data_IF_716755580620
#
_entry.id   IF_716755580620
#
_cell.length_a   1.000
_cell.length_b   1.000
_cell.length_c   1.000
_cell.angle_alpha   90.00
_cell.angle_beta   90.00
_cell.angle_gamma   90.00
#
_symmetry.space_group_name_H-M   'P 1'
#
loop_
_entity.id
_entity.type
_entity.pdbx_description
1 polymer ?
#
# COMPACT_ATOMS: atom_id res chain seq x y z
N UNK A 1 -15.95 2.06 5.82
CA UNK A 1 -14.44 1.99 5.71
C UNK A 1 -14.03 1.21 5.14
N UNK A 2 -12.98 1.57 4.25
CA UNK A 2 -12.44 0.58 2.96
C UNK A 2 -10.80 0.56 3.08
N UNK A 3 -10.15 -0.16 3.28
CA UNK A 3 -8.77 -0.84 3.11
C UNK A 3 -8.31 -1.09 2.12
N UNK A 4 -7.18 -1.38 1.85
CA UNK A 4 -6.70 -2.33 0.59
C UNK A 4 -5.41 -2.84 0.86
N UNK A 5 -6.04 -4.30 2.04
CA UNK A 5 -5.11 -5.14 2.43
C UNK A 5 -4.40 -6.27 1.11
N UNK A 6 -5.28 -6.43 0.52
CA UNK A 6 -5.41 -7.42 -0.82
C UNK A 6 -5.47 -7.22 -2.21
N UNK A 7 -5.54 -7.57 -3.40
CA UNK A 7 -5.75 -7.13 -4.62
C UNK A 7 -6.83 -7.90 -4.71
N UNK A 8 -7.86 -8.84 -3.89
CA UNK A 8 -9.31 -8.96 -4.08
C UNK A 8 -10.25 -7.82 -3.29
N UNK A 9 -9.35 -6.91 -2.65
CA UNK A 9 -10.31 -5.85 -2.19
C UNK A 9 -11.03 -5.23 -2.76
N UNK A 10 -10.70 -5.11 -4.30
CA UNK A 10 -11.21 -4.39 -5.31
C UNK A 10 -12.09 -5.22 -6.38
N UNK A 11 -13.44 -4.63 -6.94
CA UNK A 11 -13.78 -5.41 -7.99
C UNK A 11 -13.19 -4.42 -9.37
N UNK A 12 -12.97 -5.66 -10.35
CA UNK A 12 -12.70 -5.51 -11.91
C UNK A 12 -13.06 -3.58 -12.13
N UNK A 13 -14.04 -3.63 -11.61
CA UNK A 13 -14.38 -1.80 -12.27
C UNK A 13 -13.66 -1.07 -11.08
N UNK A 14 -13.87 -1.42 -9.97
CA UNK A 14 -12.70 -0.31 -9.59
C UNK A 14 -10.85 -0.12 -9.62
N UNK A 15 -11.07 -1.05 -9.98
CA UNK A 15 -9.41 -1.34 -10.74
C UNK A 15 -9.70 -0.39 -12.15
N UNK A 16 -9.98 -0.35 -12.61
CA UNK A 16 -10.46 0.52 -14.33
C UNK A 16 -10.77 1.91 -14.00
N UNK A 17 -11.49 1.90 -12.51
CA UNK A 17 -11.43 3.46 -12.36
C UNK A 17 -9.94 3.53 -11.70
N UNK A 18 -9.72 2.79 -10.63
CA UNK A 18 -8.28 3.49 -10.22
C UNK A 18 -7.17 3.59 -11.48
N UNK A 19 -7.21 2.99 -12.83
CA UNK A 19 -6.34 2.98 -14.06
C UNK A 19 -6.60 4.51 -14.68
N UNK A 20 -7.97 4.38 -14.89
CA UNK A 20 -8.27 6.15 -15.30
C UNK A 20 -7.54 7.30 -14.77
N UNK A 21 -7.76 7.06 -13.15
CA UNK A 21 -7.45 8.21 -12.35
C UNK A 21 -5.77 8.63 -12.22
N UNK A 22 -5.40 7.30 -12.55
CA UNK A 22 -3.86 6.75 -12.71
C UNK A 22 -2.89 7.59 -14.02
N UNK A 23 -3.82 7.22 -14.77
CA UNK A 23 -4.03 7.74 -16.06
C UNK A 23 -3.57 9.73 -16.58
N UNK A 24 -4.72 10.01 -15.51
CA UNK A 24 -4.55 11.45 -15.51
C UNK A 24 -3.51 11.96 -14.70
N UNK A 25 -2.84 11.09 -13.81
CA UNK A 25 -2.14 11.64 -13.02
C UNK A 25 -0.63 11.75 -13.73
N UNK A 26 -0.10 11.40 -14.69
CA UNK A 26 1.00 10.86 -15.30
C UNK A 26 0.82 12.24 -16.29
N UNK A 27 -0.75 13.15 -17.14
CA UNK A 27 -0.44 13.77 -17.91
C UNK A 27 -0.50 15.37 -17.24
N UNK A 28 -1.53 15.10 -16.39
CA UNK A 28 -1.57 16.71 -15.22
C UNK A 28 -0.39 16.64 -14.19
N UNK A 29 -0.49 18.04 -13.91
CA UNK A 29 0.17 18.25 -12.54
C UNK A 29 -0.58 17.57 -11.29
N UNK A 30 -0.10 16.99 -10.05
CA UNK A 30 -1.02 16.47 -8.55
C UNK A 30 -1.98 18.01 -8.28
N UNK A 31 -2.71 17.42 -7.94
CA UNK A 31 -3.80 18.40 -7.43
C UNK A 31 -4.10 18.21 -5.92
N UNK A 32 -4.08 19.37 -5.06
CA UNK A 32 -4.35 19.21 -3.62
C UNK A 32 -5.48 18.77 -3.32
N UNK A 33 -5.46 17.69 -3.97
CA UNK A 33 -7.17 16.68 -3.20
C UNK A 33 -6.99 15.71 -2.05
N UNK A 34 -5.89 16.24 -1.27
CA UNK A 34 -5.10 15.64 0.05
C UNK A 34 -5.30 17.10 0.87
N UNK A 35 -5.51 18.00 0.51
CA UNK A 35 -5.49 18.95 1.05
C UNK A 35 -5.48 19.06 2.62
N UNK A 36 -5.24 19.18 4.11
CA UNK A 36 -6.05 19.49 5.35
C UNK A 36 -5.93 17.97 5.30
N UNK A 37 -5.05 17.09 5.09
CA UNK A 37 -5.74 15.35 5.35
C UNK A 37 -4.15 14.73 5.59
N UNK A 38 -4.37 13.79 6.74
CA UNK A 38 -2.75 13.69 7.45
C UNK A 38 -2.55 11.95 6.90
N UNK A 39 -1.51 11.58 6.04
CA UNK A 39 -1.34 10.28 5.65
C UNK A 39 -0.11 10.05 6.62
N UNK A 40 -0.11 8.86 7.81
CA UNK A 40 1.11 8.14 8.39
C UNK A 40 1.50 6.99 7.42
N UNK A 41 2.56 6.62 7.24
CA UNK A 41 3.36 6.06 6.63
C UNK A 41 4.34 5.31 7.70
N UNK A 42 4.23 4.09 8.04
CA UNK A 42 4.80 2.63 8.85
C UNK A 42 5.77 1.73 8.95
N UNK A 43 6.49 2.05 8.96
CA UNK A 43 7.45 0.59 8.65
C UNK A 43 8.48 -0.39 9.61
N UNK A 44 7.84 -1.14 9.45
CA UNK A 44 8.58 -2.63 10.57
C UNK A 44 9.63 -3.04 9.79
N UNK A 45 10.27 -2.50 8.60
CA UNK A 45 10.80 -3.38 7.78
C UNK A 45 11.76 -2.16 6.68
N UNK A 46 13.08 -2.23 6.73
CA UNK A 46 13.45 -1.45 5.73
C UNK A 46 13.51 -1.49 4.46
N UNK A 47 12.61 -0.35 3.73
CA UNK A 47 12.10 -0.02 1.96
C UNK A 47 11.65 1.46 1.74
N UNK A 48 12.77 1.71 0.70
CA UNK A 48 13.38 3.23 0.83
C UNK A 48 13.00 3.22 -0.57
N UNK A 49 12.51 2.13 -1.35
CA UNK A 49 11.38 3.03 -2.40
C UNK A 49 10.58 2.97 -2.46
N UNK A 50 9.62 1.96 -1.64
CA UNK A 50 7.89 1.47 -1.32
C UNK A 50 7.52 3.13 -0.53
N UNK A 51 8.69 3.04 0.81
CA UNK A 51 8.27 4.66 1.43
C UNK A 51 7.96 5.75 0.87
N UNK A 52 9.20 5.92 -0.02
CA UNK A 52 9.27 7.28 -0.47
C UNK A 52 8.50 7.32 -1.17
N UNK A 53 7.90 5.94 -2.33
CA UNK A 53 6.88 6.61 -3.28
C UNK A 53 5.60 7.10 -2.62
N UNK A 54 5.31 6.31 -1.84
CA UNK A 54 3.85 6.90 -1.07
C UNK A 54 4.15 8.15 0.16
N UNK A 55 5.09 8.41 0.42
CA UNK A 55 5.27 10.32 1.01
C UNK A 55 5.51 10.70 -0.15
N UNK A 56 6.39 10.67 -1.54
CA UNK A 56 6.22 11.95 -2.50
C UNK A 56 4.73 11.67 -3.14
N UNK A 57 4.00 10.54 -3.28
CA UNK A 57 2.51 10.63 -3.56
C UNK A 57 1.92 11.45 -2.88
N UNK A 58 2.01 11.22 -1.60
CA UNK A 58 0.71 11.66 -0.59
C UNK A 58 0.98 13.75 -0.48
N UNK A 59 2.42 13.60 -0.22
CA UNK A 59 2.84 15.30 -0.81
C UNK A 59 2.46 15.89 -1.67
N UNK A 60 2.54 15.08 -2.48
CA UNK A 60 2.37 15.93 -4.28
C UNK A 60 0.65 16.18 -4.05
N UNK A 61 0.19 15.29 -3.52
CA UNK A 61 -1.55 15.31 -3.58
C UNK A 61 -1.98 16.38 -2.48
N UNK A 62 -1.40 17.07 -1.86
CA UNK A 62 -1.45 18.07 -0.47
C UNK A 62 -1.42 17.70 0.92
N UNK A 63 -0.94 16.33 1.47
CA UNK A 63 -1.90 16.12 2.22
C UNK A 63 -0.42 16.16 3.16
N UNK A 64 -0.27 16.44 4.52
CA UNK A 64 0.79 16.27 5.50
C UNK A 64 0.76 14.76 5.73
N UNK A 65 1.95 14.28 5.42
CA UNK A 65 2.85 13.28 5.97
C UNK A 65 3.81 12.77 7.22
N UNK A 66 3.21 11.91 7.78
CA UNK A 66 4.01 11.69 8.97
C UNK A 66 4.56 10.50 8.95
N UNK A 67 6.04 10.21 8.70
CA UNK A 67 6.51 9.07 8.60
C UNK A 67 7.39 8.71 9.75
N UNK A 68 7.17 7.31 10.21
CA UNK A 68 7.09 6.69 11.44
C UNK A 68 8.46 5.39 11.03
N UNK A 69 10.02 5.56 11.76
CA UNK A 69 10.35 4.23 11.55
C UNK A 69 10.76 3.66 12.95
N UNK A 70 10.04 2.69 12.61
CA UNK A 70 9.65 1.76 13.74
C UNK A 70 10.63 0.65 13.78
N UNK A 71 11.33 0.75 12.82
CA UNK A 71 13.12 -0.61 12.90
C UNK A 71 14.16 0.32 14.19
N UNK A 72 14.13 0.81 14.29
CA UNK A 72 15.05 1.70 15.55
C UNK A 72 14.34 2.04 16.77
N UNK A 73 12.59 1.96 17.43
CA UNK A 73 12.95 2.86 18.09
C UNK A 73 12.32 2.26 18.96
N UNK A 74 10.85 1.17 18.70
CA UNK A 74 9.49 0.83 19.34
C UNK A 74 9.52 -0.76 19.88
N UNK A 75 10.83 -1.41 19.12
CA UNK A 75 10.49 -2.89 19.52
C UNK A 75 11.54 -2.88 20.38
N UNK A 76 12.26 -2.05 21.21
CA UNK A 76 13.01 -2.30 21.98
C UNK A 76 12.35 -1.77 23.40
N UNK A 77 10.95 -1.08 23.51
CA UNK A 77 10.22 -0.57 24.68
C UNK A 77 9.35 -1.88 24.91
N UNK A 78 9.24 -2.72 24.23
CA UNK A 78 8.25 -3.79 24.75
C UNK A 78 6.38 -3.30 23.76
N UNK A 79 6.35 -2.64 23.46
CA UNK A 79 5.33 -2.22 22.57
C UNK A 79 4.51 -3.35 21.98
N UNK A 80 3.19 -3.79 21.82
CA UNK A 80 2.73 -4.48 21.31
C UNK A 80 1.40 -3.83 19.88
N UNK A 81 1.36 -4.60 18.88
CA UNK A 81 1.05 -4.37 17.71
C UNK A 81 -0.51 -3.54 18.32
N UNK A 82 -0.91 -3.81 18.83
CA UNK A 82 -2.18 -3.26 19.88
C UNK A 82 -1.94 -1.55 20.06
N UNK A 83 -1.00 -1.98 21.17
CA UNK A 83 -0.44 -0.59 21.58
C UNK A 83 -0.06 0.59 20.31
N UNK A 84 0.83 0.33 19.02
CA UNK A 84 0.92 0.85 18.16
C UNK A 84 -0.05 1.53 17.36
N UNK A 85 -0.68 0.31 17.11
CA UNK A 85 -2.43 0.87 16.47
C UNK A 85 -3.33 1.65 17.32
N UNK A 86 -3.36 1.55 18.88
CA UNK A 86 -3.74 2.76 19.32
C UNK A 86 -3.57 3.81 19.75
N UNK A 87 -2.38 4.05 19.54
CA UNK A 87 -1.37 5.31 19.71
C UNK A 87 -1.33 6.49 17.91
N UNK A 88 -1.52 5.54 16.58
CA UNK A 88 -1.30 5.64 15.63
C UNK A 88 -3.15 6.23 15.31
N UNK A 89 -4.35 5.54 15.86
CA UNK A 89 -5.29 6.05 15.66
C UNK A 89 -5.94 7.42 16.75
N UNK A 90 -5.30 7.43 17.52
CA UNK A 90 -5.35 8.52 18.35
C UNK A 90 -5.14 10.16 17.91
N UNK A 91 -3.98 9.99 17.02
CA UNK A 91 -3.09 10.60 16.28
C UNK A 91 -3.92 11.30 15.29
N UNK A 92 -5.23 10.35 14.84
CA UNK A 92 -6.33 10.87 13.74
C UNK A 92 -6.05 11.00 12.51
N UNK A 93 -5.17 10.62 11.87
CA UNK A 93 -4.60 10.40 10.49
C UNK A 93 -5.96 9.91 9.39
N UNK A 94 -5.94 10.20 8.77
CA UNK A 94 -7.22 10.05 7.37
C UNK A 94 -6.64 9.05 6.76
N UNK A 95 -5.27 8.33 6.54
CA UNK A 95 -4.33 7.17 5.97
C UNK A 95 -3.77 6.69 6.65
N UNK A 96 -2.95 5.32 6.85
CA UNK A 96 -2.21 4.71 7.36
C UNK A 96 -1.66 3.87 6.41
N UNK A 97 -0.44 3.45 5.58
CA UNK A 97 0.23 3.50 5.04
C UNK A 97 1.46 2.16 5.81
N UNK A 98 1.31 0.51 5.61
CA UNK A 98 1.92 0.25 6.80
C UNK A 98 2.57 -1.28 6.02
N UNK A 99 3.64 -0.95 6.14
CA UNK A 99 5.03 -2.06 5.76
C UNK A 99 5.04 -2.93 7.20
N UNK A 100 5.10 -4.22 7.09
CA UNK A 100 5.66 -5.07 8.03
C UNK A 100 6.68 -6.52 7.53
N UNK A 101 7.15 -7.14 8.23
CA UNK A 101 7.64 -8.24 8.37
C UNK A 101 6.95 -9.87 8.31
N UNK A 102 6.14 -9.58 8.77
CA UNK A 102 5.21 -10.45 9.23
C UNK A 102 4.17 -10.19 8.70
N UNK A 103 3.09 -11.47 7.62
CA UNK A 103 2.18 -11.57 7.45
C UNK A 103 0.98 -11.22 7.94
N UNK A 104 0.20 -10.38 7.44
CA UNK A 104 -1.91 -10.51 8.22
C UNK A 104 -1.42 -9.36 9.15
N UNK A 105 -0.33 -8.10 9.26
CA UNK A 105 -0.46 -7.42 10.86
C UNK A 105 -0.78 -6.23 9.85
N UNK A 106 -1.11 -5.81 8.71
CA UNK A 106 -2.08 -4.90 8.44
C UNK A 106 -3.35 -5.23 8.26
N UNK A 107 -3.86 -6.17 8.21
CA UNK A 107 -5.17 -6.92 8.36
C UNK A 107 -5.74 -6.77 9.82
N UNK A 108 -4.48 -7.07 11.07
CA UNK A 108 -4.89 -7.09 12.34
C UNK A 108 -5.13 -5.41 12.29
N UNK A 109 -4.21 -4.50 12.27
CA UNK A 109 -4.21 -2.96 12.61
C UNK A 109 -5.68 -2.20 11.81
N UNK A 110 -6.05 -2.65 10.91
CA UNK A 110 -7.14 -2.74 10.25
C UNK A 110 -8.63 -2.94 10.82
N UNK A 111 -8.50 -3.91 11.29
CA UNK A 111 -9.76 -4.16 12.90
C UNK A 111 -9.76 -2.84 14.05
N UNK A 112 -8.54 -2.45 14.88
CA UNK A 112 -8.11 -1.71 15.56
C UNK A 112 -8.03 -0.41 15.42
N UNK A 113 -8.10 0.74 14.04
CA UNK A 113 -7.88 1.91 13.65
C UNK A 113 -9.33 2.41 12.96
N UNK A 114 -9.39 3.88 12.74
CA UNK A 114 -10.59 4.35 12.69
C UNK A 114 -10.58 5.07 11.24
N UNK A 115 -9.17 4.94 10.63
CA UNK A 115 -8.77 5.13 8.92
C UNK A 115 -8.52 3.84 7.86
N UNK A 116 -8.76 4.04 7.07
CA UNK A 116 -7.99 2.96 6.06
C UNK A 116 -6.81 2.57 5.98
N UNK A 117 -6.34 1.54 6.01
CA UNK A 117 -5.28 1.11 6.08
C UNK A 117 -4.74 0.57 4.99
N UNK A 118 -3.42 1.16 3.78
CA UNK A 118 -2.81 0.67 2.70
C UNK A 118 -1.85 -0.09 3.31
N UNK A 119 -1.84 -1.56 2.78
CA UNK A 119 -0.94 -2.52 2.82
C UNK A 119 0.14 -1.91 1.78
N UNK A 120 1.09 -1.46 2.34
CA UNK A 120 2.53 -1.21 1.95
C UNK A 120 3.47 -2.34 1.47
N UNK A 121 3.37 -4.30 1.85
CA UNK A 121 3.82 -5.01 1.87
C UNK A 121 3.64 -5.76 3.26
N UNK A 122 3.40 -6.70 3.12
CA UNK A 122 3.81 -7.57 4.44
C UNK A 122 3.91 -9.51 4.61
N UNK A 123 5.28 -9.44 5.20
CA UNK A 123 5.61 -10.76 5.15
C UNK A 123 6.15 -11.42 3.66
N UNK A 124 5.52 -12.28 3.52
CA UNK A 124 5.35 -13.43 2.22
C UNK A 124 3.97 -13.28 1.58
N UNK A 125 3.09 -12.40 2.23
CA UNK A 125 2.01 -12.54 1.99
C UNK A 125 1.46 -11.37 1.00
N UNK A 126 1.43 -10.82 0.83
CA UNK A 126 0.78 -9.46 0.04
C UNK A 126 1.61 -8.15 -0.16
N UNK A 127 1.76 -7.79 -1.09
CA UNK A 127 1.81 -6.21 -1.88
C UNK A 127 1.13 -5.84 -2.75
N UNK A 128 -0.35 -5.57 -2.82
CA UNK A 128 -1.41 -4.98 -3.34
C UNK A 128 -1.18 -3.98 -4.35
N UNK A 129 -0.57 -2.72 -3.61
CA UNK A 129 -0.14 -1.53 -4.53
C UNK A 129 1.11 -1.99 -5.58
N UNK A 130 1.57 -3.47 -5.66
CA UNK A 130 2.78 -3.24 -6.71
C UNK A 130 2.17 -3.91 -7.47
N UNK A 131 1.49 -5.08 -7.22
CA UNK A 131 0.56 -5.80 -8.28
C UNK A 131 -0.24 -5.12 -9.02
N UNK A 132 -0.68 -4.20 -8.71
CA UNK A 132 -2.00 -3.10 -9.33
C UNK A 132 -0.90 -2.46 -9.96
N UNK A 133 0.51 -1.53 -9.77
CA UNK A 133 1.57 -1.28 -10.46
C UNK A 133 1.75 -2.15 -11.22
N UNK A 134 1.58 -2.76 -11.46
CA UNK A 134 2.74 -3.66 -12.22
C UNK A 134 1.56 -4.21 -13.63
N UNK A 135 0.07 -4.50 -13.35
CA UNK A 135 -0.75 -4.45 -13.95
C UNK A 135 -1.38 -3.75 -14.89
N UNK A 136 -1.24 -2.34 -14.00
CA UNK A 136 -1.13 -0.70 -15.07
C UNK A 136 0.04 -1.10 -15.88
N UNK A 137 1.21 -1.12 -15.95
CA UNK A 137 2.54 -0.95 -16.42
C UNK A 137 2.26 -1.95 -17.49
N UNK A 138 1.60 -3.59 -17.47
CA UNK A 138 1.30 -4.39 -18.95
C UNK A 138 0.10 -3.66 -19.24
N UNK A 139 -0.86 -2.82 -18.90
CA UNK A 139 -1.93 -2.44 -19.35
C UNK A 139 -1.24 -1.65 -20.86
N UNK A 140 -0.46 -0.82 -20.14
CA UNK A 140 -0.22 0.59 -20.54
C UNK A 140 1.11 0.01 -21.74
N UNK A 141 1.35 -0.83 -22.05
CA UNK A 141 2.37 -1.60 -23.00
C UNK A 141 1.90 -1.99 -23.87
N UNK A 142 1.12 -3.21 -23.61
CA UNK A 142 0.18 -3.93 -23.79
C UNK A 142 -1.02 -4.37 -24.25
N UNK A 143 -1.78 -2.87 -23.78
CA UNK A 143 -3.18 -3.13 -23.86
C UNK A 143 -3.98 -3.99 -22.90
N UNK A 144 -5.08 -4.78 -23.57
CA UNK A 144 -6.09 -5.72 -23.03
C UNK A 144 -4.91 -6.66 -22.88
N UNK A 145 -4.79 -7.14 -21.52
CA UNK A 145 -4.53 -8.50 -20.57
C UNK A 145 -5.13 -10.29 -21.35
N UNK A 146 -5.86 -10.06 -21.70
CA UNK A 146 -7.18 -10.96 -21.68
C UNK A 146 -6.39 -12.13 -22.76
N UNK A 147 -5.96 -13.27 -22.63
CA UNK A 147 -5.18 -14.32 -23.11
C UNK A 147 -3.53 -14.43 -23.08
N UNK A 148 -3.44 -13.26 -22.57
CA UNK A 148 -1.58 -12.94 -22.46
C UNK A 148 -1.00 -14.02 -21.65
N UNK A 149 0.33 -14.40 -21.98
CA UNK A 149 0.71 -15.49 -21.13
C UNK A 149 1.77 -14.43 -20.05
N UNK A 150 1.38 -14.63 -18.85
CA UNK A 150 2.72 -13.67 -17.75
C UNK A 150 3.48 -15.00 -17.37
N UNK A 151 5.09 -15.00 -17.23
CA UNK A 151 6.18 -15.75 -16.72
C UNK A 151 6.41 -14.97 -15.52
N UNK A 152 6.18 -15.50 -14.08
CA UNK A 152 7.13 -14.79 -13.50
C UNK A 152 7.80 -15.72 -12.46
N UNK A 153 9.21 -15.61 -12.63
CA UNK A 153 10.56 -16.11 -12.53
C UNK A 153 11.22 -15.68 -11.05
N UNK A 154 11.70 -16.50 -10.25
CA UNK A 154 12.14 -16.57 -8.88
C UNK A 154 11.90 -16.88 -7.94
N UNK A 155 11.73 -16.68 -6.52
CA UNK A 155 11.48 -17.77 -5.22
C UNK A 155 10.04 -17.03 -5.06
N UNK A 156 8.98 -17.83 -5.82
CA UNK A 156 7.92 -17.75 -5.94
C UNK A 156 7.21 -17.78 -4.83
N UNK A 157 7.23 -19.17 -3.61
CA UNK A 157 7.27 -19.02 -2.68
C UNK A 157 6.75 -18.45 -1.53
N UNK A 158 8.09 -17.59 -1.43
CA UNK A 158 8.15 -16.33 -0.07
C UNK A 158 7.93 -14.94 -1.33
N UNK A 159 7.48 -14.90 -1.88
CA UNK A 159 7.49 -13.74 -2.85
C UNK A 159 6.33 -13.02 -2.51
N UNK A 160 5.83 -11.96 -1.56
CA UNK A 160 4.40 -11.22 -1.52
C UNK A 160 4.30 -10.95 -3.17
N UNK A 161 5.19 -10.35 -3.61
CA UNK A 161 5.00 -9.56 -5.25
C UNK A 161 4.23 -10.67 -5.84
N UNK A 162 4.77 -11.96 -5.93
CA UNK A 162 4.14 -13.02 -6.81
C UNK A 162 2.57 -13.36 -6.70
N UNK A 163 2.43 -13.92 -4.77
CA UNK A 163 1.61 -13.77 -4.49
C UNK A 163 0.24 -13.24 -4.93
N UNK A 164 0.45 -11.78 -5.04
CA UNK A 164 -0.14 -10.15 -5.87
C UNK A 164 -0.48 -10.15 -7.00
N UNK A 165 0.23 -11.09 -7.60
CA UNK A 165 0.63 -10.53 -9.32
C UNK A 165 -0.12 -11.95 -9.51
N UNK A 166 -0.53 -13.34 -8.49
CA UNK A 166 -0.66 -14.41 -9.25
C UNK A 166 -2.84 -14.18 -8.82
N UNK A 167 -2.81 -13.76 -7.95
CA UNK A 167 -4.24 -13.69 -7.32
C UNK A 167 -4.82 -12.10 -8.41
N UNK A 168 -4.15 -11.03 -8.86
CA UNK A 168 -4.43 -9.88 -9.87
C UNK A 168 -4.89 -9.98 -11.18
N UNK A 169 -3.71 -11.01 -11.77
CA UNK A 169 -3.76 -11.10 -13.04
C UNK A 169 -4.13 -12.38 -13.55
#
# INVERSE_FOLDING_TARGET
MRHLINTRDFSLEEIEALFVRANEFLDEKPRDILQNKTVITIFFENSTRTRSSFEIAAKRLGAMVVSLDVSKSSSSKGETLFDTAANLDAMGPDAIVVRHKSSGVPHILANYVNCPIINGGDGSHAHPTQALLDLFTIKHHFGDIKGKKVAIVGDIKNSRVANSNIELL
#
